data_IF_779412944475
#
_entry.id   IF_779412944475
#
_cell.length_a   1.000
_cell.length_b   1.000
_cell.length_c   1.000
_cell.angle_alpha   90.00
_cell.angle_beta   90.00
_cell.angle_gamma   90.00
#
_symmetry.space_group_name_H-M   'P 1'
#
loop_
_entity.id
_entity.type
_entity.pdbx_description
1 polymer ?
#
# COMPACT_ATOMS: atom_id res chain seq x y z
N UNK A 1 42.86 -13.23 -47.69
CA UNK A 1 43.68 -13.98 -48.84
C UNK A 1 45.13 -13.28 -48.26
N UNK A 2 45.99 -13.28 -46.98
CA UNK A 2 47.13 -13.25 -47.29
C UNK A 2 48.11 -12.26 -46.95
N UNK A 3 48.15 -11.45 -46.12
CA UNK A 3 49.48 -11.33 -45.00
C UNK A 3 50.40 -11.25 -45.79
N UNK A 4 51.23 -10.13 -45.22
CA UNK A 4 52.67 -9.86 -44.94
C UNK A 4 52.90 -8.44 -44.24
N UNK A 5 53.44 -8.81 -43.00
CA UNK A 5 54.36 -8.35 -41.47
C UNK A 5 56.03 -7.50 -42.78
N UNK A 6 56.49 -7.45 -42.64
CA UNK A 6 57.87 -6.60 -41.96
C UNK A 6 58.56 -6.36 -40.50
N UNK A 7 58.75 -7.35 -39.99
CA UNK A 7 59.81 -7.03 -38.75
C UNK A 7 60.98 -6.82 -38.80
N UNK A 8 61.60 -6.69 -37.62
CA UNK A 8 63.13 -6.32 -37.48
C UNK A 8 64.08 -5.44 -37.99
N UNK A 9 64.78 -4.40 -37.14
CA UNK A 9 66.22 -4.71 -36.53
C UNK A 9 66.41 -3.95 -35.49
N UNK A 10 66.92 -4.64 -34.76
CA UNK A 10 68.01 -4.04 -33.06
C UNK A 10 68.96 -4.11 -33.41
N UNK A 11 69.37 -2.31 -32.80
CA UNK A 11 71.01 -2.48 -32.60
C UNK A 11 71.05 -1.69 -30.77
N UNK A 12 72.04 -2.28 -30.12
CA UNK A 12 72.47 -2.24 -28.89
C UNK A 12 73.86 -1.44 -28.89
N UNK A 13 74.18 -0.73 -28.27
CA UNK A 13 75.50 -0.47 -27.28
C UNK A 13 74.80 0.73 -27.00
N UNK A 14 74.98 0.43 -25.51
CA UNK A 14 76.32 0.70 -24.20
C UNK A 14 77.11 1.90 -23.75
N UNK A 15 76.48 2.30 -22.83
CA UNK A 15 77.14 2.94 -21.77
C UNK A 15 78.32 4.39 -22.04
N UNK A 16 77.61 5.20 -21.55
CA UNK A 16 78.73 6.49 -20.35
C UNK A 16 78.09 7.05 -19.74
N UNK A 17 78.78 6.35 -18.37
CA UNK A 17 78.59 6.87 -16.96
C UNK A 17 79.30 8.54 -17.13
N UNK A 18 77.79 9.59 -16.81
CA UNK A 18 78.79 10.33 -15.83
C UNK A 18 77.60 10.77 -14.95
N UNK A 19 78.54 11.30 -13.54
CA UNK A 19 77.81 11.75 -12.38
C UNK A 19 77.93 13.33 -12.76
N UNK A 20 76.84 14.15 -12.39
CA UNK A 20 76.32 15.21 -12.01
C UNK A 20 75.62 15.08 -10.70
N UNK A 21 76.08 15.50 -9.34
CA UNK A 21 75.62 15.57 -8.08
C UNK A 21 74.68 16.76 -8.32
N UNK A 22 73.52 16.80 -7.57
CA UNK A 22 73.21 17.50 -6.92
C UNK A 22 72.16 18.97 -7.02
N UNK A 23 71.04 18.97 -6.98
CA UNK A 23 69.96 19.42 -6.54
C UNK A 23 68.38 18.92 -5.86
N UNK A 24 68.67 18.88 -4.78
CA UNK A 24 67.81 17.92 -4.01
C UNK A 24 66.81 19.32 -3.59
N UNK A 25 65.69 19.40 -4.24
CA UNK A 25 64.88 20.31 -4.28
C UNK A 25 63.78 19.45 -3.22
N UNK A 26 63.46 20.01 -2.07
CA UNK A 26 62.43 19.48 -1.38
C UNK A 26 61.40 20.04 -1.80
N UNK A 27 60.52 18.89 -2.44
CA UNK A 27 59.12 19.28 -2.78
C UNK A 27 57.96 18.63 -1.63
N UNK A 28 57.83 19.31 -0.58
CA UNK A 28 56.64 18.87 0.53
C UNK A 28 55.56 18.81 -0.34
N UNK A 29 55.60 17.59 -0.72
CA UNK A 29 53.88 16.97 -0.99
C UNK A 29 53.70 16.64 0.30
N UNK A 30 52.61 17.86 0.13
CA UNK A 30 51.36 17.71 0.80
C UNK A 30 50.88 16.33 0.64
N UNK A 31 51.04 15.42 1.21
CA UNK A 31 50.36 14.38 1.14
C UNK A 31 48.76 14.60 1.27
N UNK A 32 47.29 14.74 0.80
CA UNK A 32 46.50 14.61 0.88
C UNK A 32 46.16 14.01 2.31
N UNK A 33 45.95 14.31 3.17
CA UNK A 33 45.11 13.61 4.41
C UNK A 33 43.73 13.13 4.13
N UNK A 34 43.84 11.92 3.48
CA UNK A 34 42.40 11.28 2.95
C UNK A 34 41.94 10.76 4.71
N UNK A 35 40.98 11.93 4.83
CA UNK A 35 40.71 11.46 6.21
C UNK A 35 40.10 10.78 5.60
N UNK A 36 40.11 9.22 7.07
CA UNK A 36 39.10 8.18 5.96
C UNK A 36 37.71 8.50 6.41
N UNK A 37 36.82 8.13 5.33
CA UNK A 37 35.59 7.69 5.71
C UNK A 37 35.25 7.35 6.31
N UNK A 38 35.43 8.06 7.45
CA UNK A 38 34.01 7.49 8.97
C UNK A 38 33.01 6.95 7.86
N UNK A 39 32.62 5.76 7.85
CA UNK A 39 31.63 4.76 7.08
C UNK A 39 30.67 5.12 8.58
N UNK A 40 29.15 5.70 8.70
CA UNK A 40 28.65 5.77 10.18
C UNK A 40 28.56 4.34 9.99
N UNK A 41 28.51 3.76 11.27
CA UNK A 41 27.77 2.63 11.55
C UNK A 41 26.32 2.29 11.12
N UNK A 42 26.05 1.30 10.11
CA UNK A 42 24.54 0.54 9.53
C UNK A 42 23.62 1.11 10.70
N UNK A 43 22.48 1.60 10.53
CA UNK A 43 21.27 1.66 11.52
C UNK A 43 21.24 0.41 12.62
N UNK A 44 20.95 0.67 13.29
CA UNK A 44 20.96 -0.41 14.39
C UNK A 44 18.88 -0.56 13.91
N UNK A 45 19.05 -2.20 13.49
CA UNK A 45 17.93 -3.00 13.06
C UNK A 45 17.78 -3.82 14.29
N UNK A 46 16.35 -3.42 14.53
CA UNK A 46 15.92 -4.52 15.82
C UNK A 46 15.05 -5.27 15.15
N UNK A 47 15.05 -6.05 15.23
CA UNK A 47 14.29 -7.45 14.39
C UNK A 47 14.62 -8.27 15.05
N UNK A 48 13.07 -8.90 15.69
CA UNK A 48 13.16 -10.35 16.55
C UNK A 48 11.56 -10.70 15.51
N UNK A 49 11.88 -12.01 15.33
CA UNK A 49 10.82 -13.02 14.66
C UNK A 49 9.97 -13.55 15.54
N UNK A 50 8.61 -14.32 15.47
CA UNK A 50 7.72 -15.15 16.34
C UNK A 50 8.47 -16.26 17.07
N UNK A 51 9.65 -16.94 16.11
CA UNK A 51 10.55 -17.79 16.59
C UNK A 51 11.70 -17.42 17.38
N UNK A 52 11.80 -16.50 17.57
CA UNK A 52 13.08 -15.71 18.19
C UNK A 52 12.28 -15.44 19.58
N UNK A 53 10.76 -15.31 19.93
CA UNK A 53 10.48 -15.18 21.14
C UNK A 53 9.79 -16.51 21.38
N UNK A 54 9.84 -17.34 20.70
CA UNK A 54 9.17 -18.85 21.17
C UNK A 54 7.90 -18.99 20.69
N UNK A 55 7.02 -18.04 20.06
CA UNK A 55 5.91 -18.04 19.72
C UNK A 55 5.87 -18.33 18.49
N UNK A 56 5.18 -19.83 18.68
CA UNK A 56 4.71 -21.32 17.95
C UNK A 56 3.99 -21.13 17.27
N UNK A 57 2.19 -20.39 18.15
CA UNK A 57 1.06 -20.66 17.31
C UNK A 57 0.95 -19.44 16.12
N UNK A 58 0.20 -20.04 15.07
CA UNK A 58 0.15 -19.01 14.31
C UNK A 58 -1.45 -18.29 14.44
N UNK A 59 -0.86 -16.93 14.10
CA UNK A 59 -1.97 -15.83 14.66
C UNK A 59 -3.05 -15.88 13.85
N UNK A 60 -4.15 -16.49 14.28
CA UNK A 60 -5.49 -16.52 12.57
C UNK A 60 -6.46 -16.03 13.16
N UNK A 61 -6.67 -14.63 12.79
CA UNK A 61 -7.91 -13.72 12.63
C UNK A 61 -8.85 -14.54 12.24
N UNK A 62 -10.00 -15.31 12.93
CA UNK A 62 -10.89 -16.14 12.57
C UNK A 62 -12.25 -15.83 11.67
N UNK A 63 -12.13 -14.48 11.51
CA UNK A 63 -13.08 -13.46 11.26
C UNK A 63 -12.98 -11.89 11.43
N UNK A 64 -13.89 -11.19 11.07
CA UNK A 64 -13.47 -9.83 11.01
C UNK A 64 -13.49 -8.96 12.51
N UNK A 65 -15.35 -9.84 12.70
CA UNK A 65 -15.28 -9.20 14.24
C UNK A 65 -14.50 -9.32 15.46
N UNK A 66 -13.56 -10.35 15.27
CA UNK A 66 -12.44 -10.31 16.30
C UNK A 66 -11.45 -9.15 16.11
N UNK A 67 -10.82 -8.53 14.86
CA UNK A 67 -10.37 -7.50 14.55
C UNK A 67 -11.13 -6.27 14.89
N UNK A 68 -12.06 -5.83 14.72
CA UNK A 68 -12.68 -4.96 15.73
C UNK A 68 -13.13 -4.56 17.00
N UNK A 69 -13.79 -5.79 17.62
CA UNK A 69 -13.30 -6.11 19.17
C UNK A 69 -11.95 -5.80 19.44
N UNK A 70 -11.18 -6.07 19.05
CA UNK A 70 -9.49 -5.96 19.32
C UNK A 70 -9.36 -4.90 19.21
N UNK A 71 -9.40 -3.75 18.19
CA UNK A 71 -9.24 -2.47 17.60
C UNK A 71 -9.75 -1.58 18.66
N UNK A 72 -11.37 -1.59 19.19
CA UNK A 72 -12.21 -0.84 20.29
C UNK A 72 -11.37 -0.61 21.34
N UNK A 73 -10.63 -1.27 21.72
CA UNK A 73 -10.07 -1.31 23.42
C UNK A 73 -8.62 -1.91 23.36
N UNK A 74 -8.21 -1.30 22.18
CA UNK A 74 -6.78 -1.66 21.75
C UNK A 74 -5.63 -0.15 22.07
N UNK A 75 -5.47 0.44 22.82
CA UNK A 75 -4.72 2.35 22.93
C UNK A 75 -3.18 1.50 22.97
N UNK A 76 -2.80 1.53 22.28
CA UNK A 76 -1.06 1.74 21.75
C UNK A 76 -0.31 3.21 21.61
N UNK A 77 0.48 3.53 22.60
CA UNK A 77 0.39 4.36 22.45
C UNK A 77 2.10 5.43 21.05
N UNK A 78 2.67 4.02 20.70
CA UNK A 78 3.38 4.26 19.60
C UNK A 78 2.52 4.26 17.88
N UNK A 79 1.73 3.32 18.57
CA UNK A 79 1.15 2.81 16.94
C UNK A 79 0.52 3.95 16.25
N UNK A 80 0.88 3.98 14.82
CA UNK A 80 0.51 4.64 14.09
C UNK A 80 -1.18 4.51 13.52
N UNK A 81 -1.24 2.83 13.46
CA UNK A 81 -2.73 2.16 12.91
C UNK A 81 -2.06 0.68 12.91
N UNK A 82 -3.51 0.13 13.13
CA UNK A 82 -3.32 -1.15 13.14
C UNK A 82 -3.59 -1.94 11.56
N UNK A 83 -3.18 -3.15 11.16
CA UNK A 83 -3.73 -3.31 9.47
C UNK A 83 -3.85 -5.22 9.67
N UNK A 84 -4.62 -5.66 9.08
CA UNK A 84 -5.44 -7.42 9.14
C UNK A 84 -4.60 -7.40 7.79
N UNK A 85 -3.01 -7.88 8.10
CA UNK A 85 -2.32 -8.81 6.77
C UNK A 85 -2.55 -9.95 6.95
N UNK A 86 -3.17 -10.45 5.74
CA UNK A 86 -3.89 -12.26 5.73
C UNK A 86 -4.37 -12.95 6.74
N UNK A 87 -4.21 -13.08 8.01
CA UNK A 87 -5.02 -13.31 9.34
C UNK A 87 -3.98 -12.73 10.54
N UNK A 88 -3.21 -11.57 10.01
CA UNK A 88 -2.46 -11.38 11.36
C UNK A 88 -2.77 -9.73 11.58
N UNK A 89 -2.37 -9.44 12.52
CA UNK A 89 -2.22 -8.12 13.02
C UNK A 89 -0.79 -7.19 13.60
N UNK A 90 -0.83 -6.36 12.56
CA UNK A 90 0.28 -5.75 12.29
C UNK A 90 0.27 -3.93 12.76
N UNK A 91 0.84 -3.64 13.63
CA UNK A 91 1.07 -2.32 13.95
C UNK A 91 2.05 -1.67 13.20
N UNK A 92 1.77 -0.50 12.82
CA UNK A 92 2.42 0.30 12.66
C UNK A 92 2.96 1.56 13.37
N UNK A 93 4.08 1.65 13.22
CA UNK A 93 4.57 2.88 14.05
C UNK A 93 5.65 4.08 13.11
N UNK A 94 6.34 4.97 13.95
CA UNK A 94 7.06 5.90 13.13
C UNK A 94 8.12 5.43 12.66
N UNK A 95 8.57 4.15 13.76
CA UNK A 95 10.20 3.43 13.43
C UNK A 95 10.07 2.31 12.79
N UNK A 96 8.53 1.80 12.50
CA UNK A 96 9.02 0.10 12.23
C UNK A 96 7.49 -0.52 11.91
N UNK A 97 7.22 -1.58 12.30
CA UNK A 97 6.04 -2.58 12.66
C UNK A 97 6.34 -3.69 13.46
N UNK A 98 5.29 -3.70 14.10
CA UNK A 98 5.30 -5.14 14.98
C UNK A 98 4.09 -5.99 15.20
N UNK A 99 3.61 -7.29 15.07
CA UNK A 99 3.17 -7.88 15.36
C UNK A 99 2.44 -8.17 16.76
N UNK A 100 0.84 -7.93 16.66
CA UNK A 100 0.22 -7.58 17.85
C UNK A 100 -0.47 -8.61 18.10
N UNK A 101 -0.51 -9.59 19.22
CA UNK A 101 -1.44 -10.90 19.47
C UNK A 101 -2.96 -10.65 19.65
N UNK A 102 -3.33 -11.41 19.12
CA UNK A 102 -4.69 -11.73 19.23
C UNK A 102 -5.28 -12.26 20.45
N UNK A 103 -6.22 -11.82 21.41
CA UNK A 103 -6.67 -11.45 22.10
C UNK A 103 -6.01 -10.17 23.07
N UNK A 104 -4.73 -10.71 23.54
CA UNK A 104 -3.90 -9.80 24.55
C UNK A 104 -3.07 -9.00 24.00
N UNK A 105 -3.12 -8.04 22.97
CA UNK A 105 -2.65 -6.89 22.59
C UNK A 105 -0.93 -6.96 22.75
N UNK A 106 -0.31 -8.08 23.06
CA UNK A 106 1.27 -8.26 23.20
C UNK A 106 2.03 -8.41 21.89
N UNK A 107 3.01 -7.63 22.31
CA UNK A 107 4.22 -7.67 20.87
C UNK A 107 4.57 -9.45 20.36
N UNK A 108 4.37 -9.69 19.43
CA UNK A 108 4.72 -11.37 19.02
C UNK A 108 5.86 -11.37 18.15
N UNK A 109 5.82 -9.99 17.64
CA UNK A 109 7.59 -9.70 16.53
C UNK A 109 7.70 -8.54 16.11
N UNK A 110 9.09 -8.07 15.97
CA UNK A 110 8.97 -6.68 15.89
C UNK A 110 9.77 -6.69 14.55
N UNK A 111 9.75 -5.61 13.86
CA UNK A 111 10.74 -5.05 12.86
C UNK A 111 10.94 -3.38 12.89
N UNK A 112 11.96 -2.90 13.59
CA UNK A 112 11.96 -1.38 13.97
C UNK A 112 13.50 -0.74 13.83
N UNK A 113 13.46 0.13 13.22
CA UNK A 113 14.64 1.19 13.33
C UNK A 113 14.79 2.49 14.03
N UNK A 114 15.20 2.18 15.17
CA UNK A 114 15.09 3.08 15.88
C UNK A 114 15.51 4.55 15.75
N UNK A 115 15.14 5.73 15.73
CA UNK A 115 15.65 6.77 15.46
C UNK A 115 15.61 7.47 14.05
N UNK A 116 14.78 6.32 13.38
CA UNK A 116 14.42 6.64 12.02
C UNK A 116 13.06 6.75 11.90
N UNK A 117 12.83 7.03 11.09
CA UNK A 117 11.39 6.89 10.28
C UNK A 117 11.33 5.96 9.13
N UNK A 118 10.48 5.29 9.11
CA UNK A 118 9.84 4.37 8.52
C UNK A 118 9.17 4.53 7.12
N UNK A 119 9.24 3.88 5.47
CA UNK A 119 7.68 3.96 4.98
C UNK A 119 7.16 2.35 5.33
N UNK A 120 6.30 2.53 5.23
CA UNK A 120 5.46 0.92 5.40
C UNK A 120 4.42 0.94 4.65
N UNK A 121 4.31 -0.15 3.57
CA UNK A 121 3.23 -0.35 2.58
C UNK A 121 3.03 -2.11 2.61
N UNK A 122 1.61 -2.10 2.14
CA UNK A 122 1.09 -3.96 2.55
C UNK A 122 1.18 -3.85 0.99
N UNK A 123 1.53 -5.65 0.52
CA UNK A 123 0.55 -6.32 -0.74
C UNK A 123 -0.89 -6.36 -0.74
N UNK A 124 -1.53 -6.17 -1.45
CA UNK A 124 -3.08 -5.89 -1.86
C UNK A 124 -3.75 -7.43 -0.92
N UNK A 125 -2.91 -8.35 -1.32
CA UNK A 125 -3.13 -9.70 -0.98
C UNK A 125 -3.04 -9.90 0.47
N UNK A 126 -2.26 -9.13 1.31
CA UNK A 126 -2.26 -9.37 3.00
C UNK A 126 -0.52 -9.63 2.97
N UNK A 127 -0.26 -10.53 2.09
CA UNK A 127 0.93 -11.94 2.35
C UNK A 127 1.93 -11.41 2.46
N UNK A 128 2.31 -9.65 1.96
CA UNK A 128 3.62 -9.03 2.76
C UNK A 128 4.15 -7.77 3.32
N UNK A 129 4.34 -7.55 4.20
CA UNK A 129 4.67 -6.47 4.36
C UNK A 129 5.93 -5.22 4.18
N UNK A 130 6.17 -4.50 3.65
CA UNK A 130 7.18 -3.60 3.11
C UNK A 130 7.86 -2.57 3.71
N UNK A 131 9.09 -2.97 4.76
CA UNK A 131 9.52 -1.45 5.02
C UNK A 131 10.63 -0.79 4.92
N UNK A 132 10.51 0.46 4.09
CA UNK A 132 11.70 1.13 3.31
C UNK A 132 12.08 1.86 4.02
N UNK A 133 13.63 1.95 4.05
CA UNK A 133 14.61 2.61 5.23
C UNK A 133 15.93 3.03 4.58
N UNK A 134 16.59 4.17 5.41
CA UNK A 134 17.70 4.57 4.89
C UNK A 134 19.30 3.43 5.79
N UNK A 135 19.73 3.15 5.17
CA UNK A 135 21.30 3.02 5.67
C UNK A 135 22.10 4.17 5.69
N UNK A 136 22.63 4.73 7.32
CA UNK A 136 23.44 5.82 7.22
C UNK A 136 24.34 5.42 7.18
N UNK A 137 25.53 5.88 6.10
CA UNK A 137 26.97 5.68 6.12
C UNK A 137 27.28 4.22 4.70
N UNK A 138 26.77 3.64 4.57
CA UNK A 138 26.86 2.89 3.23
C UNK A 138 26.68 3.80 2.06
N UNK A 139 25.99 4.17 1.88
CA UNK A 139 25.27 5.07 0.72
C UNK A 139 23.86 6.14 1.00
N UNK A 140 24.24 7.13 1.47
CA UNK A 140 23.43 7.92 1.65
C UNK A 140 22.16 8.48 0.85
N UNK A 141 22.05 7.83 -0.32
CA UNK A 141 21.47 8.11 -1.55
C UNK A 141 20.90 6.52 -1.94
N UNK A 142 20.90 6.00 -1.24
CA UNK A 142 19.87 4.50 -1.46
C UNK A 142 18.37 4.21 -0.20
N UNK A 143 17.85 3.86 -0.86
CA UNK A 143 16.63 3.15 0.40
C UNK A 143 16.74 1.74 0.42
N UNK A 144 16.73 1.59 1.61
CA UNK A 144 16.61 -0.16 1.73
C UNK A 144 15.20 -0.71 1.93
N UNK A 145 14.85 -1.79 1.69
CA UNK A 145 13.69 -2.41 1.77
C UNK A 145 13.74 -3.90 2.27
N UNK A 146 12.63 -4.30 3.43
CA UNK A 146 12.62 -5.34 4.30
C UNK A 146 11.33 -5.79 4.01
N UNK A 147 10.98 -6.96 3.25
CA UNK A 147 9.83 -7.99 3.01
C UNK A 147 9.52 -8.75 4.01
N UNK A 148 8.64 -8.59 4.92
CA UNK A 148 8.73 -9.20 6.25
C UNK A 148 7.10 -10.54 5.93
N UNK A 149 7.14 -11.25 6.31
CA UNK A 149 6.11 -12.45 6.65
C UNK A 149 4.87 -11.34 7.55
N UNK A 150 3.79 -11.25 7.54
CA UNK A 150 2.89 -10.16 8.65
C UNK A 150 2.61 -11.42 9.76
N UNK A 151 2.52 -12.48 9.55
CA UNK A 151 2.43 -13.43 10.57
C UNK A 151 3.40 -14.03 11.35
N UNK A 152 4.79 -14.21 11.28
CA UNK A 152 6.38 -14.27 11.69
C UNK A 152 6.85 -13.13 11.99
N UNK A 153 6.81 -12.05 10.91
CA UNK A 153 7.66 -10.94 11.11
C UNK A 153 9.39 -11.16 10.29
N UNK A 154 9.33 -12.76 9.36
CA UNK A 154 10.55 -13.50 9.08
C UNK A 154 10.53 -12.64 8.13
N UNK A 155 12.29 -11.96 7.62
CA UNK A 155 12.26 -11.78 6.16
C UNK A 155 11.77 -12.75 4.85
N UNK A 156 11.66 -12.00 4.28
CA UNK A 156 11.31 -13.25 3.08
C UNK A 156 12.11 -13.22 2.22
N UNK A 157 12.71 -14.12 1.56
CA UNK A 157 13.74 -14.00 0.72
C UNK A 157 13.58 -13.15 -0.58
N UNK A 158 13.78 -12.18 -0.66
CA UNK A 158 13.97 -11.16 -1.75
C UNK A 158 14.79 -10.60 -1.78
N UNK A 159 15.48 -10.68 -2.82
CA UNK A 159 16.93 -9.95 -2.89
C UNK A 159 16.56 -8.68 -3.64
N UNK A 160 15.32 -7.74 -3.09
CA UNK A 160 15.67 -6.29 -3.31
C UNK A 160 16.61 -5.51 -2.96
N UNK A 161 17.03 -5.28 -4.25
CA UNK A 161 18.45 -4.70 -4.39
C UNK A 161 18.24 -3.00 -3.79
N UNK A 162 19.31 -2.85 -2.89
CA UNK A 162 18.93 -0.72 -2.29
C UNK A 162 19.02 -0.54 -4.13
N UNK A 163 17.52 0.66 -3.84
CA UNK A 163 17.46 1.34 -5.24
C UNK A 163 17.93 2.83 -4.64
N UNK A 164 18.17 3.82 -5.43
CA UNK A 164 18.80 4.94 -5.06
C UNK A 164 17.19 5.99 -4.57
N UNK A 165 17.65 6.50 -3.55
CA UNK A 165 17.17 7.22 -3.12
C UNK A 165 16.24 8.23 -3.45
N UNK A 166 14.83 8.78 -4.07
CA UNK A 166 13.76 9.16 -4.60
C UNK A 166 14.37 10.59 -4.39
N UNK A 167 14.06 11.59 -5.04
CA UNK A 167 14.27 13.16 -4.44
C UNK A 167 13.72 13.52 -3.46
N UNK A 168 12.66 13.12 -3.17
CA UNK A 168 11.60 13.44 -2.04
C UNK A 168 11.66 12.52 -0.62
N UNK A 169 12.55 11.51 -0.45
CA UNK A 169 13.34 10.69 0.43
C UNK A 169 12.04 9.78 0.57
N UNK A 170 12.33 9.35 1.86
CA UNK A 170 11.53 7.98 2.43
C UNK A 170 9.40 8.86 2.24
N UNK A 171 9.48 9.57 1.82
CA UNK A 171 8.05 10.71 2.49
C UNK A 171 7.64 10.48 0.61
N UNK A 172 8.47 10.43 -0.32
CA UNK A 172 8.20 10.40 -1.56
C UNK A 172 7.53 8.93 -1.70
N UNK A 173 7.79 7.82 -1.13
CA UNK A 173 6.88 6.51 -1.16
C UNK A 173 5.63 6.60 -1.17
N UNK A 174 4.99 5.92 -1.91
CA UNK A 174 3.32 5.70 -2.02
C UNK A 174 2.54 4.24 -0.61
N UNK A 175 1.86 4.84 -0.24
CA UNK A 175 1.43 3.52 0.61
C UNK A 175 0.82 2.66 0.26
N UNK A 176 1.60 2.07 -0.47
CA UNK A 176 1.02 1.18 -1.99
C UNK A 176 2.09 0.60 -2.17
N UNK A 177 2.03 -0.81 -2.50
CA UNK A 177 2.82 -2.01 -3.03
C UNK A 177 1.96 -2.58 -3.81
N UNK A 178 2.65 -3.26 -5.05
CA UNK A 178 2.06 -4.39 -5.67
C UNK A 178 3.03 -5.63 -6.29
N UNK A 179 2.70 -7.06 -5.78
CA UNK A 179 3.66 -7.99 -5.75
C UNK A 179 5.37 -7.49 -5.66
N UNK A 180 6.00 -7.10 -6.84
CA UNK A 180 7.44 -6.70 -6.32
C UNK A 180 7.36 -5.38 -6.78
N UNK A 181 6.53 -4.83 -7.44
CA UNK A 181 6.13 -3.32 -8.19
C UNK A 181 6.31 -2.50 -6.62
N UNK A 182 7.44 -1.07 -6.63
CA UNK A 182 7.80 -0.62 -6.14
C UNK A 182 7.22 0.86 -6.68
N UNK A 183 6.22 1.70 -5.63
CA UNK A 183 5.71 3.11 -6.06
C UNK A 183 6.53 4.34 -5.72
N UNK A 184 6.65 5.05 -6.11
CA UNK A 184 7.68 6.40 -5.52
C UNK A 184 7.17 7.33 -6.63
N UNK A 185 7.38 8.38 -5.65
CA UNK A 185 7.57 9.74 -6.49
C UNK A 185 8.31 10.45 -6.64
N UNK A 186 8.62 11.30 -7.95
CA UNK A 186 9.77 11.95 -8.60
C UNK A 186 9.47 13.31 -8.28
N UNK A 187 9.88 14.48 -7.85
CA UNK A 187 9.68 15.61 -8.14
C UNK A 187 9.88 16.84 -9.12
N UNK A 188 9.27 17.45 -9.40
CA UNK A 188 9.61 18.36 -10.63
C UNK A 188 10.29 17.68 -11.72
N UNK A 189 9.24 17.38 -12.75
CA UNK A 189 7.66 17.56 -12.60
C UNK A 189 7.26 16.11 -11.52
N UNK A 190 6.06 16.39 -10.82
CA UNK A 190 5.68 15.07 -10.18
C UNK A 190 5.33 13.85 -10.91
N UNK A 191 6.04 13.02 -11.09
CA UNK A 191 5.58 11.53 -11.46
C UNK A 191 6.02 10.50 -10.85
N UNK A 192 4.73 9.74 -10.82
CA UNK A 192 4.41 8.74 -10.50
C UNK A 192 5.26 7.56 -11.17
N UNK A 193 6.43 6.85 -9.86
CA UNK A 193 7.36 6.03 -10.64
C UNK A 193 7.20 4.34 -9.95
N UNK A 194 6.66 3.23 -10.76
CA UNK A 194 7.05 1.78 -10.34
C UNK A 194 7.94 1.03 -11.17
N UNK A 195 9.05 0.79 -10.06
CA UNK A 195 10.21 0.03 -10.11
C UNK A 195 10.04 -1.53 -9.77
N UNK A 196 10.10 -2.59 -10.40
CA UNK A 196 10.10 -3.77 -10.40
C UNK A 196 11.68 -4.20 -10.04
N UNK A 197 12.20 -4.81 -8.70
CA UNK A 197 13.62 -5.22 -8.36
C UNK A 197 13.60 -6.47 -9.18
N UNK A 198 14.09 -6.50 -10.58
CA UNK A 198 14.76 -7.56 -10.83
C UNK A 198 16.40 -7.76 -11.04
N UNK A 199 16.94 -6.58 -11.54
CA UNK A 199 18.13 -6.72 -11.39
C UNK A 199 18.88 -5.07 -11.49
N UNK A 200 20.23 -5.20 -10.87
CA UNK A 200 20.75 -3.58 -10.35
C UNK A 200 20.67 -2.57 -12.21
N UNK A 201 20.81 -3.37 -13.18
CA UNK A 201 21.35 -3.11 -14.11
C UNK A 201 20.64 -3.41 -15.34
N UNK A 202 19.37 -3.54 -15.40
CA UNK A 202 18.36 -3.49 -16.40
C UNK A 202 16.82 -2.34 -16.11
N UNK A 203 17.50 -0.82 -16.84
CA UNK A 203 16.16 0.33 -16.29
C UNK A 203 15.14 0.38 -17.38
N UNK A 204 14.79 -1.06 -17.99
CA UNK A 204 13.68 -1.94 -18.66
C UNK A 204 12.86 -1.83 -17.35
N UNK A 205 13.08 -2.45 -15.89
CA UNK A 205 12.21 -2.64 -14.98
C UNK A 205 12.16 -1.20 -14.05
N UNK A 206 11.39 -0.72 -14.88
CA UNK A 206 11.28 1.15 -14.04
C UNK A 206 9.75 1.89 -15.29
N UNK A 207 8.95 2.31 -15.00
CA UNK A 207 8.16 2.99 -15.38
C UNK A 207 7.64 4.28 -15.12
N UNK A 208 7.30 5.15 -15.91
CA UNK A 208 6.85 6.55 -15.48
C UNK A 208 6.28 6.82 -15.50
N UNK A 209 4.83 7.69 -15.17
CA UNK A 209 4.04 8.22 -15.54
C UNK A 209 3.87 9.80 -15.20
N UNK A 210 3.93 10.54 -15.70
CA UNK A 210 3.75 11.99 -15.65
C UNK A 210 2.41 12.64 -14.99
N UNK A 211 1.81 12.74 -14.11
CA UNK A 211 0.66 13.23 -13.56
C UNK A 211 0.27 14.29 -14.06
N UNK A 212 1.31 15.60 -13.87
CA UNK A 212 0.27 16.86 -14.86
C UNK A 212 0.16 17.14 -16.24
N UNK A 213 0.10 16.20 -17.10
CA UNK A 213 -0.47 16.16 -18.23
C UNK A 213 -2.11 16.16 -17.76
N UNK A 214 -2.44 15.35 -16.97
CA UNK A 214 -4.08 15.27 -16.13
C UNK A 214 -4.50 16.67 -15.58
N UNK A 215 -3.88 17.51 -15.61
CA UNK A 215 -4.27 18.88 -14.70
C UNK A 215 -4.04 19.93 -16.13
N UNK A 216 -3.78 20.02 -16.95
CA UNK A 216 -3.58 21.17 -17.99
C UNK A 216 -2.05 21.26 -17.92
N UNK A 217 -1.24 20.26 -17.23
CA UNK A 217 0.12 20.37 -16.70
C UNK A 217 0.52 21.64 -15.95
N UNK A 218 -0.55 21.88 -14.84
CA UNK A 218 -0.38 22.51 -13.56
C UNK A 218 0.61 21.51 -12.85
N UNK A 219 1.57 22.62 -12.38
CA UNK A 219 2.53 22.27 -11.35
C UNK A 219 1.90 20.77 -10.00
N UNK A 220 1.91 19.80 -9.85
CA UNK A 220 1.32 19.12 -8.59
C UNK A 220 1.92 18.71 -8.07
N UNK A 221 1.89 19.00 -6.62
CA UNK A 221 2.98 18.25 -5.41
C UNK A 221 2.07 17.13 -4.47
N UNK A 222 3.23 16.70 -3.71
CA UNK A 222 2.70 15.57 -3.23
C UNK A 222 0.94 15.03 -2.63
N UNK A 223 0.87 16.48 -2.00
CA UNK A 223 -0.31 16.65 -1.34
C UNK A 223 -1.15 16.98 -2.28
N UNK A 224 -1.29 16.97 -3.41
CA UNK A 224 -2.60 16.88 -4.35
C UNK A 224 -2.71 15.26 -4.81
N UNK A 225 -2.19 14.86 -4.31
CA UNK A 225 -2.28 13.16 -5.45
C UNK A 225 -2.42 11.84 -4.28
N UNK A 226 -3.46 11.11 -4.34
CA UNK A 226 -3.90 10.13 -3.62
C UNK A 226 -3.42 8.48 -4.52
N UNK A 227 -2.53 7.52 -4.02
CA UNK A 227 -1.98 6.15 -4.18
C UNK A 227 -2.84 5.07 -3.42
N UNK A 228 -2.71 4.10 -4.39
CA UNK A 228 -3.72 3.04 -3.56
C UNK A 228 -3.56 1.85 -4.77
N UNK A 229 -3.55 0.83 -4.24
CA UNK A 229 -3.26 -0.39 -4.99
C UNK A 229 -4.50 -1.54 -4.72
N UNK A 230 -4.84 -2.34 -5.80
CA UNK A 230 -5.77 -3.64 -5.77
C UNK A 230 -5.13 -4.73 -6.08
N UNK A 231 -5.54 -5.36 -6.38
CA UNK A 231 -4.63 -6.95 -7.00
C UNK A 231 -4.87 -6.97 -8.35
N UNK A 232 -4.96 -5.73 -9.41
CA UNK A 232 -5.13 -5.83 -10.77
C UNK A 232 -5.00 -4.09 -10.76
N UNK A 233 -4.74 -3.46 -10.47
CA UNK A 233 -4.37 -1.92 -10.43
C UNK A 233 -3.88 -1.26 -9.89
N UNK A 234 -2.94 0.01 -10.18
CA UNK A 234 -2.57 1.15 -9.38
C UNK A 234 -3.95 1.99 -9.67
N UNK A 235 -4.32 3.18 -8.42
CA UNK A 235 -5.29 3.80 -8.41
C UNK A 235 -4.56 5.15 -8.15
N UNK A 236 -4.65 6.07 -8.80
CA UNK A 236 -4.42 7.21 -8.41
C UNK A 236 -5.63 8.58 -8.51
N UNK A 237 -5.81 9.18 -7.20
CA UNK A 237 -6.70 10.34 -7.40
C UNK A 237 -5.99 11.53 -7.67
N UNK A 238 -6.19 12.97 -8.02
CA UNK A 238 -5.75 14.00 -8.29
C UNK A 238 -6.60 14.72 -8.03
N UNK A 239 -6.20 15.92 -7.21
CA UNK A 239 -6.77 17.33 -7.29
C UNK A 239 -6.04 17.98 -7.96
N UNK A 240 -6.65 18.56 -9.01
CA UNK A 240 -5.82 19.77 -9.99
C UNK A 240 -5.98 20.74 -9.46
N UNK A 241 -4.93 21.34 -9.04
CA UNK A 241 -4.52 23.03 -8.73
C UNK A 241 -5.06 23.95 -9.62
N UNK A 242 -5.82 24.98 -9.07
CA UNK A 242 -6.50 25.93 -10.14
C UNK A 242 -7.84 26.16 -10.87
N UNK A 243 -8.05 24.40 -11.19
CA UNK A 243 -9.14 24.19 -12.00
C UNK A 243 -10.00 23.17 -11.78
N UNK A 244 -10.82 23.51 -10.92
CA UNK A 244 -11.72 22.97 -9.55
C UNK A 244 -12.40 21.54 -10.37
N UNK A 245 -11.07 20.80 -10.85
CA UNK A 245 -11.30 19.50 -10.88
C UNK A 245 -10.41 18.27 -10.56
N UNK A 246 -11.23 17.35 -9.96
CA UNK A 246 -10.09 16.14 -10.08
C UNK A 246 -10.21 14.81 -10.92
N UNK A 247 -9.21 13.89 -10.93
CA UNK A 247 -8.95 12.71 -12.17
C UNK A 247 -8.51 11.36 -11.19
N UNK A 248 -9.29 11.12 -11.33
CA UNK A 248 -8.80 9.38 -10.99
C UNK A 248 -8.07 8.56 -12.30
N UNK A 249 -7.02 8.14 -11.84
CA UNK A 249 -6.59 7.19 -13.33
C UNK A 249 -6.61 5.70 -12.69
N UNK A 250 -6.75 4.43 -13.70
CA UNK A 250 -5.90 3.41 -13.23
C UNK A 250 -4.80 3.06 -14.15
N UNK A 251 -4.26 2.13 -12.89
CA UNK A 251 -3.02 2.16 -14.17
C UNK A 251 -2.51 0.43 -14.08
N UNK A 252 -2.16 0.33 -15.00
CA UNK A 252 -1.54 -1.21 -14.99
C UNK A 252 -0.47 -1.58 -14.05
N UNK A 253 0.11 -1.80 -12.79
CA UNK A 253 0.77 -1.92 -11.96
C UNK A 253 2.55 -2.71 -12.50
N UNK A 254 2.17 -3.42 -13.32
CA UNK A 254 3.47 -4.01 -13.84
C UNK A 254 4.23 -2.89 -15.04
N UNK A 255 3.26 -2.20 -16.00
CA UNK A 255 3.69 -1.31 -17.06
C UNK A 255 3.65 -0.28 -16.76
N UNK A 256 2.63 0.48 -15.68
CA UNK A 256 2.35 1.69 -16.06
C UNK A 256 1.14 2.27 -17.10
N UNK A 257 1.21 1.57 -17.78
CA UNK A 257 0.00 1.79 -19.14
C UNK A 257 -1.36 2.38 -18.24
N UNK A 258 -1.98 3.40 -19.13
CA UNK A 258 -3.23 3.80 -18.59
C UNK A 258 -3.93 2.82 -18.93
N UNK A 259 -5.25 2.19 -17.78
CA UNK A 259 -6.22 1.52 -18.09
C UNK A 259 -7.75 2.29 -18.61
N UNK A 260 -7.88 3.20 -17.82
CA UNK A 260 -8.56 4.20 -18.07
C UNK A 260 -8.21 5.59 -16.60
N UNK A 261 -9.10 6.69 -16.80
CA UNK A 261 -9.32 7.80 -16.39
C UNK A 261 -10.75 8.42 -16.29
N UNK A 262 -10.76 9.00 -15.12
CA UNK A 262 -12.09 9.40 -15.08
C UNK A 262 -11.79 11.09 -14.41
N UNK A 263 -12.91 11.95 -14.85
CA UNK A 263 -12.44 13.37 -14.41
C UNK A 263 -13.93 14.20 -13.90
N UNK A 264 -13.14 14.45 -12.66
CA UNK A 264 -14.49 15.02 -12.06
C UNK A 264 -14.48 16.39 -11.28
N UNK A 265 -15.66 17.06 -11.13
CA UNK A 265 -15.83 18.52 -10.26
C UNK A 265 -14.97 18.45 -9.32
N UNK A 266 -14.28 19.20 -8.89
CA UNK A 266 -13.62 19.05 -7.77
C UNK A 266 -13.90 20.82 -7.31
N UNK A 267 -14.92 21.27 -7.04
CA UNK A 267 -15.01 23.12 -6.97
C UNK A 267 -15.20 23.11 -4.74
N UNK A 268 -14.30 23.84 -4.50
CA UNK A 268 -14.48 23.62 -2.98
C UNK A 268 -13.51 22.26 -2.19
N UNK A 269 -12.92 21.43 -2.69
CA UNK A 269 -12.12 20.45 -2.21
C UNK A 269 -11.12 21.04 -1.79
N UNK A 270 -10.62 20.62 -0.65
CA UNK A 270 -8.82 21.25 -0.20
C UNK A 270 -7.74 19.83 -0.55
N UNK A 271 -8.24 19.04 -0.84
CA UNK A 271 -7.54 17.47 -0.50
C UNK A 271 -8.23 16.35 -1.84
N UNK A 272 -7.17 15.51 -2.18
CA UNK A 272 -7.53 14.79 -3.07
C UNK A 272 -8.83 13.59 -2.64
N UNK A 273 -9.83 13.40 -3.74
CA UNK A 273 -10.49 12.21 -3.02
C UNK A 273 -9.73 11.42 -2.52
N UNK A 274 -10.26 10.71 -1.75
CA UNK A 274 -9.81 9.17 -0.86
C UNK A 274 -10.37 8.01 -1.83
N UNK A 275 -9.44 6.72 -2.21
CA UNK A 275 -9.90 6.10 -2.91
C UNK A 275 -9.36 4.67 -2.20
N UNK A 276 -11.00 4.29 -2.41
CA UNK A 276 -11.17 2.99 -1.28
C UNK A 276 -11.43 2.12 -1.66
N UNK A 277 -10.70 0.95 -1.86
CA UNK A 277 -10.21 -0.63 -2.73
C UNK A 277 -11.06 -1.86 -2.26
N UNK A 278 -12.47 -2.20 -2.70
CA UNK A 278 -13.11 -3.06 -2.06
C UNK A 278 -12.68 -4.20 -2.75
N UNK A 279 -12.04 -5.08 -2.11
CA UNK A 279 -11.49 -6.30 -3.21
C UNK A 279 -11.88 -7.25 -1.93
N UNK A 280 -12.25 -8.80 -2.58
CA UNK A 280 -12.61 -10.04 -1.90
C UNK A 280 -11.17 -10.67 -0.51
N UNK A 281 -10.44 -10.02 -0.95
CA UNK A 281 -9.25 -10.25 -0.08
C UNK A 281 -8.61 -9.20 0.75
N UNK A 282 -9.45 -8.12 1.14
CA UNK A 282 -9.47 -7.23 1.59
C UNK A 282 -8.06 -7.34 2.80
N UNK A 283 -6.70 -6.39 2.13
CA UNK A 283 -5.69 -5.87 3.54
C UNK A 283 -6.34 -5.15 4.42
N UNK A 284 -7.31 -4.79 4.63
CA UNK A 284 -7.74 -3.51 6.08
C UNK A 284 -9.34 -4.67 6.25
N UNK A 285 -9.15 -5.42 7.19
CA UNK A 285 -9.86 -5.69 7.79
C UNK A 285 -10.31 -5.17 8.59
N UNK A 286 -11.78 -5.29 9.57
CA UNK A 286 -12.18 -3.97 10.80
C UNK A 286 -13.34 -3.12 9.85
N UNK A 287 -14.37 -2.62 10.69
CA UNK A 287 -14.98 -1.26 10.45
C UNK A 287 -14.13 -0.06 10.12
N UNK A 288 -13.48 0.52 10.88
CA UNK A 288 -12.80 1.48 10.59
C UNK A 288 -11.76 1.05 8.95
N UNK A 289 -11.36 0.43 8.65
CA UNK A 289 -10.66 0.54 7.47
C UNK A 289 -11.14 -0.57 6.14
N UNK A 290 -12.47 -1.11 6.52
CA UNK A 290 -13.35 -1.77 5.30
C UNK A 290 -13.96 -0.45 4.88
N UNK A 291 -13.68 -0.16 3.57
CA UNK A 291 -14.48 0.72 2.10
C UNK A 291 -16.47 0.82 1.92
N UNK A 292 -16.75 -0.27 2.41
CA UNK A 292 -17.82 -0.47 2.61
C UNK A 292 -18.67 -0.38 4.08
N UNK A 293 -18.11 -0.52 5.05
CA UNK A 293 -18.26 -0.18 6.55
C UNK A 293 -18.65 0.95 6.81
N UNK A 294 -17.28 1.85 6.25
CA UNK A 294 -16.75 3.58 6.47
C UNK A 294 -18.04 4.21 5.71
N UNK A 295 -18.01 3.26 4.17
CA UNK A 295 -19.29 4.33 3.44
C UNK A 295 -20.49 4.67 4.12
N UNK A 296 -21.17 3.14 4.35
CA UNK A 296 -22.48 2.33 4.74
C UNK A 296 -22.91 3.36 6.06
N UNK A 297 -21.56 3.43 7.26
CA UNK A 297 -21.74 4.18 8.18
C UNK A 297 -21.82 5.67 8.20
N UNK A 298 -21.89 6.03 6.63
CA UNK A 298 -22.10 7.31 6.57
C UNK A 298 -20.76 8.21 6.68
N UNK A 299 -19.48 7.75 7.15
CA UNK A 299 -18.18 8.40 7.15
C UNK A 299 -17.97 9.91 6.15
N UNK A 300 -18.46 9.41 4.89
CA UNK A 300 -18.83 10.22 3.22
C UNK A 300 -19.61 11.36 3.11
N UNK A 301 -21.01 11.40 4.35
CA UNK A 301 -22.34 11.24 3.67
C UNK A 301 -22.90 10.78 2.66
N UNK A 302 -23.11 11.46 1.50
CA UNK A 302 -23.72 11.51 0.17
C UNK A 302 -22.48 11.54 -0.66
N UNK A 303 -21.46 11.89 -0.34
CA UNK A 303 -20.22 12.42 -1.04
C UNK A 303 -19.43 11.38 -1.45
N UNK A 304 -19.77 10.33 -1.95
CA UNK A 304 -18.85 8.85 -2.35
C UNK A 304 -19.82 8.73 -3.83
N UNK A 305 -18.68 7.71 -4.09
CA UNK A 305 -19.22 6.91 -5.79
C UNK A 305 -18.50 5.50 -5.60
N UNK A 306 -19.23 4.98 -5.88
CA UNK A 306 -19.02 3.44 -6.89
C UNK A 306 -18.22 3.62 -7.82
N UNK A 307 -17.43 2.81 -8.31
CA UNK A 307 -16.66 3.14 -9.83
C UNK A 307 -16.06 1.54 -10.24
N UNK A 308 -16.34 0.77 -10.72
CA UNK A 308 -16.07 -0.43 -11.59
C UNK A 308 -14.51 -0.15 -12.07
N UNK A 309 -13.96 -1.03 -11.26
CA UNK A 309 -12.27 -1.46 -11.65
C UNK A 309 -12.03 -1.29 -12.82
N UNK A 310 -12.51 -2.40 -13.95
CA UNK A 310 -12.24 -2.48 -14.75
C UNK A 310 -12.32 -1.65 -16.07
N UNK A 311 -12.76 -0.02 -15.82
CA UNK A 311 -13.22 1.00 -16.44
C UNK A 311 -13.60 2.22 -16.10
N UNK A 312 -13.66 2.35 -14.65
CA UNK A 312 -14.18 3.52 -14.09
C UNK A 312 -15.77 3.60 -14.17
N UNK A 313 -15.95 2.89 -14.66
CA UNK A 313 -17.87 3.37 -15.16
C UNK A 313 -18.48 3.27 -13.56
N UNK A 314 -19.38 4.43 -13.44
CA UNK A 314 -19.88 4.69 -12.21
C UNK A 314 -20.81 3.41 -12.27
N UNK A 315 -21.25 2.61 -10.65
CA UNK A 315 -22.21 1.61 -10.88
C UNK A 315 -22.62 1.56 -9.60
N UNK A 316 -24.30 1.01 -9.47
CA UNK A 316 -24.94 0.83 -8.06
C UNK A 316 -25.02 0.12 -7.51
N UNK A 317 -24.61 -0.61 -6.49
CA UNK A 317 -24.42 -1.65 -5.60
C UNK A 317 -25.94 -2.29 -5.76
N UNK A 318 -26.04 -3.38 -6.11
CA UNK A 318 -27.79 -3.92 -5.61
C UNK A 318 -28.42 -3.77 -4.40
N UNK A 319 -27.82 -3.22 -3.20
CA UNK A 319 -28.30 -2.80 -2.31
C UNK A 319 -28.96 -1.70 -2.31
N UNK A 320 -28.93 -0.52 -3.02
CA UNK A 320 -29.86 0.58 -3.51
C UNK A 320 -31.07 -0.28 -4.17
N UNK A 321 -31.35 -1.02 -4.54
CA UNK A 321 -32.37 -1.36 -5.60
C UNK A 321 -33.31 -1.95 -4.09
N UNK A 322 -32.98 -1.90 -2.94
CA UNK A 322 -34.25 -2.42 -2.15
C UNK A 322 -34.97 -1.38 -1.42
N UNK A 323 -36.41 -1.55 -1.17
CA UNK A 323 -37.30 -0.65 -0.75
C UNK A 323 -36.76 -0.21 0.47
N UNK A 324 -37.00 1.21 0.87
CA UNK A 324 -36.62 1.39 2.36
C UNK A 324 -35.48 1.90 2.39
N UNK A 325 -34.07 0.84 1.97
CA UNK A 325 -33.11 1.54 2.35
C UNK A 325 -32.44 2.66 2.45
N UNK A 326 -32.85 3.98 2.03
CA UNK A 326 -32.68 5.17 1.89
C UNK A 326 -33.30 6.04 3.22
N UNK A 327 -33.92 4.96 4.12
CA UNK A 327 -34.53 5.17 5.26
C UNK A 327 -33.39 5.36 6.69
N UNK A 328 -32.68 3.84 5.90
CA UNK A 328 -31.20 3.49 7.11
C UNK A 328 -29.97 4.08 6.92
N UNK A 329 -29.60 3.73 5.27
CA UNK A 329 -28.14 4.62 5.20
C UNK A 329 -28.48 5.90 4.09
N UNK A 330 -27.26 6.50 3.66
CA UNK A 330 -27.51 7.86 2.91
C UNK A 330 -26.63 7.26 1.93
N UNK A 331 -27.46 7.21 0.55
CA UNK A 331 -27.35 6.66 -1.34
C UNK A 331 -26.21 7.41 -1.42
N UNK A 332 -25.01 6.46 -1.98
CA UNK A 332 -24.01 6.93 -2.57
C UNK A 332 -24.13 8.25 -3.70
N UNK A 333 -23.83 9.05 -3.96
CA UNK A 333 -23.80 10.14 -5.57
C UNK A 333 -23.58 8.96 -6.76
N UNK A 334 -24.66 9.32 -7.39
CA UNK A 334 -24.98 8.72 -8.91
C UNK A 334 -24.19 8.72 -9.72
N UNK A 335 -24.23 10.22 -9.90
CA UNK A 335 -23.04 11.04 -11.16
C UNK A 335 -21.79 11.66 -10.75
N UNK A 336 -21.50 11.62 -9.76
CA UNK A 336 -20.22 12.01 -9.43
C UNK A 336 -20.47 14.11 -9.21
N UNK A 337 -21.78 14.34 -9.06
CA UNK A 337 -22.38 16.01 -8.95
C UNK A 337 -23.34 15.86 -7.40
N UNK A 338 -22.71 16.29 -6.35
CA UNK A 338 -21.75 16.98 -6.05
C UNK A 338 -20.03 15.87 -5.97
N UNK A 339 -19.03 17.10 -5.84
CA UNK A 339 -17.96 15.89 -6.15
C UNK A 339 -17.49 15.09 -4.95
N UNK A 340 -17.92 13.95 -4.85
CA UNK A 340 -17.09 12.78 -4.58
C UNK A 340 -15.85 12.82 -3.51
N UNK A 341 -16.00 12.89 -2.01
CA UNK A 341 -15.13 12.84 -0.88
C UNK A 341 -14.29 11.29 -0.85
N UNK A 342 -14.74 10.66 -1.50
CA UNK A 342 -14.21 9.43 -1.54
C UNK A 342 -15.22 8.36 -2.94
N UNK A 343 -13.95 7.63 -3.34
CA UNK A 343 -14.15 6.96 -4.69
C UNK A 343 -14.44 5.32 -4.10
N UNK A 344 -15.28 4.64 -4.14
CA UNK A 344 -15.33 2.81 -3.85
C UNK A 344 -14.90 2.48 -4.94
N UNK A 345 -13.78 2.01 -5.57
CA UNK A 345 -13.18 1.51 -6.19
C UNK A 345 -13.28 -0.27 -6.26
N UNK A 346 -13.79 -1.24 -7.12
CA UNK A 346 -13.90 -2.88 -6.97
C UNK A 346 -14.42 -3.52 -8.20
N UNK A 347 -14.53 -4.68 -8.28
CA UNK A 347 -15.26 -6.05 -9.13
C UNK A 347 -16.91 -5.27 -8.44
N UNK A 348 -17.55 -5.35 -9.53
CA UNK A 348 -19.33 -5.20 -9.12
C UNK A 348 -19.43 -6.57 -7.77
N UNK A 349 -18.98 -8.01 -8.56
CA UNK A 349 -19.47 -9.21 -7.32
C UNK A 349 -19.36 -8.67 -5.73
N UNK A 350 -17.72 -8.59 -5.89
CA UNK A 350 -17.19 -8.04 -4.48
C UNK A 350 -17.92 -7.00 -3.74
N UNK A 351 -17.95 -5.72 -4.62
CA UNK A 351 -18.33 -4.71 -4.13
C UNK A 351 -20.30 -4.84 -3.87
N UNK A 352 -21.09 -5.69 -4.23
CA UNK A 352 -22.29 -5.54 -4.12
C UNK A 352 -22.65 -6.98 -2.76
N UNK A 353 -21.83 -7.34 -2.70
CA UNK A 353 -21.71 -8.87 -1.92
C UNK A 353 -21.04 -8.10 -0.63
N UNK A 354 -20.12 -7.20 -0.27
CA UNK A 354 -19.75 -7.15 0.56
C UNK A 354 -20.81 -5.82 0.98
N UNK A 355 -20.96 -4.96 0.35
CA UNK A 355 -22.09 -4.02 0.25
C UNK A 355 -23.71 -4.42 1.34
N UNK A 356 -23.91 -5.40 0.40
CA UNK A 356 -25.01 -6.43 1.29
C UNK A 356 -24.32 -6.87 2.75
N UNK A 357 -23.43 -8.05 2.82
CA UNK A 357 -23.08 -7.92 3.81
C UNK A 357 -23.17 -7.06 5.26
N UNK A 358 -22.58 -5.67 5.10
CA UNK A 358 -22.00 -4.84 5.57
C UNK A 358 -23.08 -4.27 6.23
N UNK A 359 -24.22 -3.84 5.29
CA UNK A 359 -25.86 -3.04 5.85
C UNK A 359 -26.35 -4.12 6.05
N UNK A 360 -26.27 -5.45 6.40
CA UNK A 360 -26.70 -6.46 6.68
C UNK A 360 -26.38 -6.20 8.25
N UNK A 361 -24.92 -6.52 8.46
CA UNK A 361 -24.57 -6.65 9.94
C UNK A 361 -24.68 -4.84 10.44
N UNK A 362 -24.63 -3.80 9.44
CA UNK A 362 -25.42 -2.67 10.35
C UNK A 362 -27.05 -2.76 10.89
N UNK A 363 -27.78 -2.90 10.31
CA UNK A 363 -29.07 -2.93 10.41
C UNK A 363 -29.33 -4.04 11.74
N UNK A 364 -28.32 -5.43 11.88
CA UNK A 364 -28.62 -6.04 13.18
C UNK A 364 -27.37 -5.22 14.63
N UNK A 365 -26.97 -4.41 13.97
CA UNK A 365 -26.51 -3.66 15.00
C UNK A 365 -27.10 -2.66 15.79
N UNK A 366 -27.94 -1.81 14.57
CA UNK A 366 -28.98 -0.83 15.33
C UNK A 366 -30.27 -1.72 15.42
N UNK A 367 -30.56 -2.54 15.79
CA UNK A 367 -31.75 -3.04 16.77
C UNK A 367 -32.82 -3.68 15.58
N UNK A 368 -32.67 -2.83 14.10
CA UNK A 368 -33.08 -3.12 13.19
C UNK A 368 -33.90 -4.48 12.75
N UNK A 369 -32.86 -5.41 12.56
CA UNK A 369 -33.13 -7.07 12.33
C UNK A 369 -32.14 -7.60 13.33
N UNK A 370 -32.97 -9.32 13.61
CA UNK A 370 -32.40 -10.18 14.20
C UNK A 370 -31.80 -11.35 13.77
N UNK A 371 -30.56 -11.61 14.20
CA UNK A 371 -29.89 -12.56 13.30
C UNK A 371 -30.72 -13.98 12.94
N UNK A 372 -32.25 -13.94 13.59
CA UNK A 372 -32.49 -15.34 13.05
C UNK A 372 -33.90 -15.00 12.04
N UNK A 373 -33.47 -13.58 11.61
CA UNK A 373 -34.14 -13.21 10.38
C UNK A 373 -33.69 -13.61 9.45
N UNK A 374 -32.46 -14.04 9.31
CA UNK A 374 -31.58 -14.12 7.86
C UNK A 374 -31.75 -15.87 7.66
N UNK A 375 -31.23 -16.83 6.41
CA UNK A 375 -31.23 -18.26 6.35
C UNK A 375 -30.37 -18.59 7.27
N UNK A 376 -30.64 -20.15 7.74
CA UNK A 376 -29.44 -20.82 8.82
C UNK A 376 -28.30 -20.68 7.96
N UNK A 377 -27.74 -20.73 6.98
CA UNK A 377 -26.71 -21.02 6.23
C UNK A 377 -25.79 -19.32 5.86
N UNK A 378 -26.52 -19.09 6.27
CA UNK A 378 -25.71 -17.42 6.56
C UNK A 378 -25.46 -17.15 7.85
N UNK A 379 -25.59 -17.87 8.84
CA UNK A 379 -25.49 -17.78 10.30
C UNK A 379 -24.27 -18.57 10.38
N UNK A 380 -23.58 -17.91 11.57
CA UNK A 380 -22.54 -18.51 12.24
C UNK A 380 -22.80 -18.62 13.79
N UNK A 381 -22.88 -20.14 14.10
CA UNK A 381 -23.24 -20.20 15.98
C UNK A 381 -21.37 -19.96 16.45
N UNK A 382 -22.08 -18.90 17.79
CA UNK A 382 -21.15 -18.57 18.61
C UNK A 382 -20.55 -19.40 19.59
N UNK A 383 -19.67 -19.40 20.22
CA UNK A 383 -18.83 -20.19 21.40
C UNK A 383 -19.85 -20.37 22.38
N UNK A 384 -20.95 -18.81 22.78
CA UNK A 384 -21.63 -18.77 23.81
C UNK A 384 -22.91 -19.38 23.23
N UNK A 385 -23.41 -20.61 21.94
CA UNK A 385 -24.21 -20.38 21.74
C UNK A 385 -25.34 -19.71 21.02
N UNK A 386 -25.33 -18.42 21.05
CA UNK A 386 -26.04 -17.80 19.93
C UNK A 386 -25.46 -17.45 18.57
N UNK A 387 -26.26 -16.98 17.78
CA UNK A 387 -25.69 -16.88 16.52
C UNK A 387 -25.56 -15.50 16.12
N UNK A 388 -24.95 -15.33 14.82
CA UNK A 388 -25.02 -13.84 14.51
C UNK A 388 -24.95 -14.26 12.36
N UNK A 389 -24.62 -12.98 12.11
CA UNK A 389 -24.46 -13.19 10.49
C UNK A 389 -22.98 -13.34 10.50
N UNK A 390 -22.64 -14.03 9.01
CA UNK A 390 -21.65 -14.51 8.76
C UNK A 390 -20.85 -13.41 8.11
N UNK A 391 -19.38 -13.25 8.51
CA UNK A 391 -18.76 -12.25 8.06
C UNK A 391 -18.38 -12.98 6.25
N UNK A 392 -17.88 -11.69 5.61
CA UNK A 392 -17.69 -11.97 4.40
C UNK A 392 -16.68 -12.77 3.76
N UNK A 393 -16.05 -13.54 4.67
CA UNK A 393 -14.99 -14.39 4.20
C UNK A 393 -15.34 -16.02 4.66
N UNK A 394 -16.26 -15.48 5.96
CA UNK A 394 -17.02 -16.89 6.31
C UNK A 394 -18.53 -17.05 4.83
N UNK A 395 -18.92 -16.54 4.56
CA UNK A 395 -19.87 -16.75 3.45
C UNK A 395 -18.87 -17.73 2.42
N UNK A 396 -19.83 -18.41 2.44
CA UNK A 396 -19.63 -19.21 0.39
C UNK A 396 -19.74 -18.06 -0.91
N UNK A 397 -18.51 -18.11 -1.78
CA UNK A 397 -18.41 -17.97 -2.93
C UNK A 397 -19.54 -17.59 -3.51
N UNK A 398 -21.09 -18.22 -3.66
CA UNK A 398 -21.93 -18.64 -4.48
C UNK A 398 -22.79 -17.58 -4.90
N UNK A 399 -23.24 -17.75 -5.96
CA UNK A 399 -24.23 -16.49 -6.35
C UNK A 399 -25.68 -16.29 -5.71
N UNK A 400 -25.94 -17.19 -4.65
CA UNK A 400 -26.77 -17.24 -4.00
C UNK A 400 -26.88 -16.18 -2.43
N UNK A 401 -26.13 -16.30 -2.09
CA UNK A 401 -25.57 -14.95 -0.97
C UNK A 401 -26.29 -14.07 -0.78
N UNK A 402 -25.79 -12.96 -1.92
CA UNK A 402 -26.04 -11.76 -2.56
C UNK A 402 -27.73 -11.40 -2.27
N UNK A 403 -28.40 -12.39 -2.85
CA UNK A 403 -30.02 -12.36 -3.09
C UNK A 403 -30.90 -12.88 -1.81
N UNK A 404 -30.18 -13.53 -1.21
CA UNK A 404 -31.01 -14.02 0.56
C UNK A 404 -30.55 -12.84 1.51
N UNK A 405 -29.43 -12.01 1.27
CA UNK A 405 -29.12 -11.47 2.03
C UNK A 405 -29.71 -9.85 1.80
N UNK A 406 -30.09 -9.87 0.86
CA UNK A 406 -31.29 -8.38 0.05
C UNK A 406 -32.26 -8.72 0.25
N UNK A 407 -33.35 -10.08 -0.13
CA UNK A 407 -34.27 -10.60 0.25
C UNK A 407 -34.85 -10.38 2.14
N UNK A 408 -34.22 -10.67 2.72
CA UNK A 408 -34.21 -10.21 3.84
C UNK A 408 -34.02 -8.95 4.76
N UNK A 409 -32.95 -8.13 4.23
CA UNK A 409 -33.44 -6.57 4.54
C UNK A 409 -34.39 -6.25 3.84
N UNK A 410 -34.41 -6.47 2.65
CA UNK A 410 -36.05 -6.05 2.35
C UNK A 410 -36.88 -6.57 2.69
N UNK A 411 -37.56 -7.58 4.00
CA UNK A 411 -38.36 -7.79 4.57
C UNK A 411 -38.76 -6.61 6.07
N UNK A 412 -37.65 -6.78 6.05
CA UNK A 412 -37.04 -5.83 7.84
C UNK A 412 -37.66 -4.24 7.64
N UNK A 413 -37.02 -3.96 6.10
CA UNK A 413 -37.04 -2.42 5.89
C UNK A 413 -37.98 -1.58 5.49
N UNK A 414 -39.16 -2.55 4.84
CA UNK A 414 -40.36 -2.41 4.16
C UNK A 414 -41.48 -2.20 5.09
#
# INVERSE_FOLDING_TARGET
MDEEEPRRRRVRARWVLLAIAGVLVLLWGSVPVIEPVVTPDPPVIEHQTSEDLDITAPQTLDSVGQFDEFVADWDHPDALRLVAAETSLVAVTEDGVFGVGYPGGEERWHFRIPGQKVAVSFRPDGGAIRVAYQVDGLRSDEVHYAVLNPGTGQRQETTIDPIPMPSGGLSSLADAAYDRTNFTFEENPLTLTGEQPTNKDEEDDIWRFGLAAYCDGTELSRDDVEVTTSTENVFVSILCPGTESSVLLALNPGSGDLEWSQEFSAAGVETPPEVLVADYDGLYMGKENDPLHRALYGEFGTDYLYLRESSGASYEPGLWNVEGMESWFLPPNTDGDPTPQAFVVGRHNPIDRSAAVQAANLLVGADVMQPEEFPDELLVENSDGTSRLSTIHELPMGSGVVPMILESIEEAVS
#
